data_IF_687289830884
#
_entry.id   IF_687289830884
#
_cell.length_a   1.000
_cell.length_b   1.000
_cell.length_c   1.000
_cell.angle_alpha   90.00
_cell.angle_beta   90.00
_cell.angle_gamma   90.00
#
_symmetry.space_group_name_H-M   'P 1'
#
loop_
_entity.id
_entity.type
_entity.pdbx_description
1 polymer ?
#
# COMPACT_ATOMS: atom_id res chain seq x y z
N UNK A 1 20.03 -14.81 13.01
CA UNK A 1 19.34 -14.49 11.59
C UNK A 1 20.70 -13.29 11.64
N UNK A 2 21.20 -13.52 9.94
CA UNK A 2 21.82 -12.54 9.17
C UNK A 2 21.61 -11.00 9.72
N UNK A 3 22.28 -9.76 10.11
CA UNK A 3 21.99 -8.48 9.85
C UNK A 3 21.37 -7.93 8.73
N UNK A 4 21.77 -8.09 7.50
CA UNK A 4 21.36 -7.86 6.69
C UNK A 4 19.60 -8.31 6.79
N UNK A 5 19.05 -9.94 7.00
CA UNK A 5 17.73 -9.86 7.18
C UNK A 5 16.86 -8.94 8.22
N UNK A 6 18.04 -8.89 9.44
CA UNK A 6 17.28 -8.28 10.48
C UNK A 6 17.04 -6.19 9.97
N UNK A 7 17.95 -5.91 9.14
CA UNK A 7 17.34 -4.71 8.68
C UNK A 7 16.65 -4.91 7.80
N UNK A 8 16.52 -5.79 6.38
CA UNK A 8 15.60 -6.11 5.48
C UNK A 8 13.95 -5.75 6.07
N UNK A 9 13.93 -6.41 7.32
CA UNK A 9 12.96 -6.71 8.16
C UNK A 9 12.14 -5.33 8.51
N UNK A 10 13.27 -4.40 9.42
CA UNK A 10 13.04 -3.44 9.54
C UNK A 10 12.77 -2.08 8.56
N UNK A 11 13.25 -2.17 7.08
CA UNK A 11 12.77 -1.34 5.90
C UNK A 11 11.67 -1.68 5.58
N UNK A 12 11.04 -3.34 5.99
CA UNK A 12 9.77 -3.93 5.18
C UNK A 12 8.52 -3.11 6.60
N UNK A 13 9.05 -3.41 7.63
CA UNK A 13 8.37 -2.66 8.93
C UNK A 13 7.52 -1.05 8.79
N UNK A 14 8.97 -0.34 8.44
CA UNK A 14 8.95 1.06 7.99
C UNK A 14 8.06 1.36 6.30
N UNK A 15 8.14 0.61 5.82
CA UNK A 15 7.23 0.31 3.96
C UNK A 15 5.99 0.33 4.58
N UNK A 16 5.39 -0.73 5.21
CA UNK A 16 4.47 -0.56 6.37
C UNK A 16 3.82 0.37 7.08
N UNK A 17 4.63 0.97 7.94
CA UNK A 17 3.83 2.22 8.81
C UNK A 17 3.47 3.37 7.83
N UNK A 18 4.58 3.39 6.67
CA UNK A 18 4.01 4.70 6.02
C UNK A 18 2.70 4.17 5.29
N UNK A 19 2.58 3.38 5.10
CA UNK A 19 1.61 2.57 3.99
C UNK A 19 0.22 3.16 4.86
N UNK A 20 0.29 2.57 6.12
CA UNK A 20 -0.76 2.94 6.95
C UNK A 20 -0.89 4.73 7.35
N UNK A 21 -0.09 4.88 7.49
CA UNK A 21 -0.49 6.75 7.67
C UNK A 21 -0.61 7.05 6.00
N UNK A 22 -0.40 6.69 4.71
CA UNK A 22 -1.00 6.87 3.74
C UNK A 22 -2.57 6.63 3.91
N UNK A 23 -2.74 5.29 4.20
CA UNK A 23 -4.50 4.55 4.22
C UNK A 23 -4.92 5.56 5.23
N UNK A 24 -4.75 6.34 6.19
CA UNK A 24 -5.26 7.43 7.49
C UNK A 24 -5.50 8.49 6.12
N UNK A 25 -4.15 8.79 5.53
CA UNK A 25 -4.82 10.27 5.03
C UNK A 25 -5.47 10.60 3.59
N UNK A 26 -5.79 9.06 3.41
CA UNK A 26 -6.66 8.97 2.35
C UNK A 26 -8.09 9.03 2.75
N UNK A 27 -8.24 7.90 3.90
CA UNK A 27 -9.49 8.18 4.74
C UNK A 27 -9.81 9.46 4.80
N UNK A 28 -9.15 10.19 5.62
CA UNK A 28 -9.24 12.09 5.68
C UNK A 28 -9.80 12.77 4.47
N UNK A 29 -9.00 12.95 3.99
CA UNK A 29 -9.65 13.36 2.29
C UNK A 29 -10.78 12.83 1.99
N UNK A 30 -10.87 11.40 1.55
CA UNK A 30 -12.05 10.62 1.72
C UNK A 30 -13.35 11.61 1.67
N UNK A 31 -13.21 11.61 3.51
CA UNK A 31 -13.98 12.22 4.29
C UNK A 31 -14.68 13.53 3.77
N UNK A 32 -13.82 14.68 3.43
CA UNK A 32 -13.49 15.77 3.09
C UNK A 32 -14.35 16.01 1.92
N UNK A 33 -14.18 14.71 0.80
CA UNK A 33 -14.91 14.59 -0.46
C UNK A 33 -15.72 13.87 -0.54
N UNK A 34 -16.47 13.26 0.31
CA UNK A 34 -17.54 12.33 0.55
C UNK A 34 -18.98 13.03 -0.15
N UNK A 35 -19.12 14.42 -0.18
CA UNK A 35 -20.57 14.88 -1.11
C UNK A 35 -20.11 15.25 -2.64
N UNK A 36 -18.69 15.46 -3.17
CA UNK A 36 -18.11 15.64 -4.23
C UNK A 36 -18.77 13.77 -5.25
N UNK A 37 -18.49 13.16 -4.20
CA UNK A 37 -18.30 11.70 -4.73
C UNK A 37 -19.76 10.98 -4.69
N UNK A 38 -20.63 11.85 -3.64
CA UNK A 38 -22.02 11.45 -3.86
C UNK A 38 -22.51 11.98 -5.04
N UNK A 39 -22.25 13.07 -5.09
CA UNK A 39 -22.93 13.84 -6.18
C UNK A 39 -22.49 13.02 -7.75
N UNK A 40 -21.73 12.81 -7.81
CA UNK A 40 -20.79 12.32 -9.18
C UNK A 40 -21.15 11.16 -9.47
N UNK A 41 -21.58 10.16 -7.95
CA UNK A 41 -21.99 8.48 -8.10
C UNK A 41 -23.27 9.12 -8.71
N UNK A 42 -24.56 9.76 -8.08
CA UNK A 42 -25.73 9.98 -8.20
C UNK A 42 -25.84 10.38 -9.78
N UNK A 43 -25.11 11.07 -10.15
CA UNK A 43 -25.04 12.02 -12.27
C UNK A 43 -25.31 10.36 -12.63
N UNK A 44 -23.86 9.45 -12.76
CA UNK A 44 -23.78 8.38 -13.19
C UNK A 44 -24.85 7.57 -13.05
N UNK A 45 -25.66 7.21 -12.33
CA UNK A 45 -26.56 6.73 -11.85
C UNK A 45 -27.78 6.72 -12.24
N UNK A 46 -28.31 7.91 -12.13
CA UNK A 46 -29.63 8.50 -12.83
C UNK A 46 -29.20 8.45 -14.29
N UNK A 47 -28.21 8.79 -14.90
CA UNK A 47 -27.88 8.18 -16.46
C UNK A 47 -28.58 7.19 -16.66
N UNK A 48 -28.42 6.57 -15.93
CA UNK A 48 -28.88 5.07 -16.12
C UNK A 48 -30.52 4.60 -15.64
N UNK A 49 -30.72 4.82 -14.11
CA UNK A 49 -31.99 5.14 -13.63
C UNK A 49 -32.31 6.35 -13.13
N UNK A 50 -33.16 7.13 -13.99
CA UNK A 50 -33.71 8.50 -13.35
C UNK A 50 -34.28 8.39 -11.89
N UNK A 51 -34.58 7.17 -11.35
CA UNK A 51 -35.25 7.11 -10.16
C UNK A 51 -34.37 6.88 -9.02
N UNK A 52 -33.13 6.85 -9.46
CA UNK A 52 -32.17 6.39 -8.51
C UNK A 52 -31.52 7.39 -6.88
N UNK A 53 -31.75 6.72 -5.99
CA UNK A 53 -32.08 8.02 -5.03
C UNK A 53 -30.61 8.56 -4.48
N UNK A 54 -30.80 9.62 -3.57
CA UNK A 54 -29.50 10.08 -3.15
C UNK A 54 -28.82 9.33 -1.70
N UNK A 55 -29.74 8.77 -1.22
CA UNK A 55 -29.57 8.06 -0.31
C UNK A 55 -28.90 6.75 -0.52
N UNK A 56 -29.27 6.08 -1.78
CA UNK A 56 -28.48 5.15 -2.02
C UNK A 56 -27.08 5.14 -2.67
N UNK A 57 -27.33 6.23 -3.07
CA UNK A 57 -25.63 7.29 -3.70
C UNK A 57 -24.55 6.74 -2.00
N UNK A 58 -25.30 7.49 -1.58
CA UNK A 58 -24.40 7.73 -0.04
C UNK A 58 -24.22 6.70 0.86
N UNK A 59 -25.11 5.69 0.46
CA UNK A 59 -24.56 4.28 1.25
C UNK A 59 -23.47 3.92 0.74
N UNK A 60 -23.96 3.32 -1.19
CA UNK A 60 -22.60 3.08 -1.67
C UNK A 60 -21.05 3.68 -0.99
N UNK A 61 -21.22 5.14 -1.30
CA UNK A 61 -19.72 5.72 -1.05
C UNK A 61 -19.98 5.14 0.18
N UNK A 62 -20.37 5.39 1.32
CA UNK A 62 -20.13 5.01 2.74
C UNK A 62 -19.48 3.51 2.97
N UNK A 63 -20.17 2.25 1.79
CA UNK A 63 -19.63 1.07 2.09
C UNK A 63 -18.37 0.83 1.28
N UNK A 64 -18.00 1.87 0.00
CA UNK A 64 -16.85 2.13 -0.77
C UNK A 64 -15.88 2.38 0.33
N UNK A 65 -15.85 3.51 0.93
CA UNK A 65 -14.60 4.03 1.75
C UNK A 65 -14.99 2.72 3.10
N UNK A 66 -15.23 2.37 3.54
CA UNK A 66 -15.25 1.10 4.87
C UNK A 66 -14.47 -0.38 4.15
N UNK A 67 -14.89 -0.69 2.85
CA UNK A 67 -14.05 -1.29 2.33
C UNK A 67 -12.63 -1.31 1.58
N UNK A 68 -12.35 0.19 1.88
CA UNK A 68 -10.82 0.66 1.31
C UNK A 68 -10.21 0.54 2.53
N UNK A 69 -10.50 0.90 3.30
CA UNK A 69 -9.76 1.11 4.81
C UNK A 69 -9.92 -0.73 5.28
N UNK A 70 -10.52 -1.49 5.20
CA UNK A 70 -10.70 -2.98 5.49
C UNK A 70 -9.84 -3.66 4.93
N UNK A 71 -9.64 -3.32 3.34
CA UNK A 71 -9.09 -3.83 2.70
C UNK A 71 -7.28 -3.74 2.53
N UNK A 72 -7.40 -2.08 3.07
CA UNK A 72 -5.62 -1.76 3.16
C UNK A 72 -5.43 -2.41 4.71
N UNK A 73 -6.28 -2.44 5.93
CA UNK A 73 -5.39 -2.89 7.18
C UNK A 73 -5.33 -4.83 6.70
N UNK A 74 -6.13 -5.37 5.73
CA UNK A 74 -5.81 -6.95 5.66
C UNK A 74 -4.82 -6.84 5.18
N UNK A 75 -4.66 -6.12 4.09
CA UNK A 75 -3.00 -5.76 3.43
C UNK A 75 -2.14 -5.99 3.87
N UNK A 76 -2.14 -4.56 5.35
CA UNK A 76 -1.32 -4.55 6.34
C UNK A 76 -0.86 -5.53 7.05
N UNK A 77 -2.12 -5.93 7.43
CA UNK A 77 -1.77 -7.54 8.65
C UNK A 77 -0.87 -8.18 7.64
N UNK A 78 -1.71 -8.62 6.64
CA UNK A 78 -0.98 -10.37 5.78
C UNK A 78 0.49 -9.83 5.67
N UNK A 79 1.01 -8.47 5.32
CA UNK A 79 2.31 -7.82 5.03
C UNK A 79 3.21 -7.99 6.12
N UNK A 80 2.49 -7.66 7.47
CA UNK A 80 3.04 -7.94 9.07
C UNK A 80 3.35 -9.76 9.33
N UNK A 81 2.41 -9.79 8.34
CA UNK A 81 2.65 -12.16 8.86
C UNK A 81 3.96 -12.44 7.69
N UNK A 82 3.88 -12.06 6.58
CA UNK A 82 5.16 -12.37 5.65
C UNK A 82 5.89 -11.80 5.83
N UNK A 83 6.47 -10.45 6.29
CA UNK A 83 7.76 -10.12 7.44
C UNK A 83 7.84 -10.75 8.48
N UNK A 84 7.16 -11.42 9.14
CA UNK A 84 7.60 -12.02 10.44
C UNK A 84 7.91 -13.27 9.82
N UNK A 85 7.72 -13.86 8.94
CA UNK A 85 8.04 -15.41 8.20
C UNK A 85 9.13 -14.80 7.63
N UNK A 86 9.78 -14.21 6.84
CA UNK A 86 11.01 -13.72 6.38
C UNK A 86 11.97 -14.02 7.52
N UNK A 87 12.05 -13.51 8.61
CA UNK A 87 12.23 -13.30 9.68
C UNK A 87 12.22 -15.03 10.36
N UNK A 88 11.98 -15.75 10.16
CA UNK A 88 12.14 -17.42 10.40
C UNK A 88 12.54 -18.00 9.04
N UNK A 89 13.14 -17.29 8.46
CA UNK A 89 13.73 -17.42 6.96
C UNK A 89 13.12 -18.64 6.30
N UNK A 90 12.24 -18.06 6.34
CA UNK A 90 11.32 -19.00 4.79
C UNK A 90 11.08 -18.37 3.40
N UNK A 91 11.79 -18.82 3.02
CA UNK A 91 11.79 -18.85 1.12
C UNK A 91 10.91 -17.88 0.33
N UNK A 92 9.87 -18.56 0.56
CA UNK A 92 8.60 -17.95 -0.08
C UNK A 92 7.76 -16.37 0.42
N UNK A 93 8.41 -16.45 1.64
CA UNK A 93 7.85 -14.71 2.27
C UNK A 93 8.91 -13.89 1.77
N UNK A 94 10.59 -14.49 1.22
CA UNK A 94 11.20 -13.68 0.38
C UNK A 94 10.95 -13.25 -0.57
N UNK A 95 9.98 -14.32 -1.56
CA UNK A 95 9.64 -14.13 -2.88
C UNK A 95 7.69 -13.20 -2.59
N UNK A 96 7.35 -13.36 -1.80
CA UNK A 96 6.26 -12.62 -2.38
C UNK A 96 6.72 -11.22 -1.72
N UNK A 97 7.36 -11.15 -0.63
CA UNK A 97 7.99 -9.63 -0.67
C UNK A 97 8.87 -8.84 -2.22
N UNK A 98 9.10 -9.74 -2.42
CA UNK A 98 10.53 -9.04 -3.52
C UNK A 98 9.03 -9.01 -4.48
N UNK A 99 8.06 -9.55 -4.80
CA UNK A 99 6.96 -9.36 -5.96
C UNK A 99 6.55 -7.94 -5.39
N UNK A 100 5.71 -7.80 -4.10
CA UNK A 100 5.45 -6.80 -3.34
C UNK A 100 5.94 -5.48 -3.97
N UNK A 101 7.25 -5.57 -3.14
CA UNK A 101 8.36 -4.40 -3.44
C UNK A 101 8.51 -3.91 -4.80
N UNK A 102 8.40 -4.69 -5.95
CA UNK A 102 9.07 -4.72 -7.21
C UNK A 102 7.35 -3.79 -8.08
N UNK A 103 6.42 -3.79 -7.04
CA UNK A 103 5.16 -2.99 -6.98
C UNK A 103 5.17 -1.87 -6.56
N UNK A 104 5.38 -1.77 -5.32
CA UNK A 104 5.90 -0.38 -4.28
C UNK A 104 6.75 0.25 -5.69
N UNK A 105 7.84 -0.14 -5.81
CA UNK A 105 8.81 0.44 -6.61
C UNK A 105 8.29 1.00 -7.67
N UNK A 106 7.34 0.41 -8.50
CA UNK A 106 7.09 0.56 -9.82
C UNK A 106 5.88 1.70 -9.70
N UNK A 107 5.19 1.87 -8.43
CA UNK A 107 3.73 2.63 -8.50
C UNK A 107 4.89 3.91 -7.96
N UNK A 108 6.05 4.02 -7.21
CA UNK A 108 6.85 5.07 -6.83
C UNK A 108 6.95 5.92 -8.14
N UNK A 109 7.69 4.74 -9.10
CA UNK A 109 8.39 5.68 -10.07
C UNK A 109 7.12 5.67 -10.81
N UNK A 110 5.84 5.55 -11.11
CA UNK A 110 4.51 5.76 -11.63
C UNK A 110 4.12 7.61 -10.97
N UNK A 111 4.49 7.74 -9.66
CA UNK A 111 3.93 8.64 -8.46
C UNK A 111 5.13 9.59 -9.05
N UNK A 112 6.65 9.72 -9.22
CA UNK A 112 7.43 11.03 -10.24
C UNK A 112 6.79 11.58 -11.30
N UNK A 113 5.97 10.59 -12.04
CA UNK A 113 5.76 11.23 -13.15
C UNK A 113 4.31 12.12 -13.31
N UNK A 114 3.79 11.26 -12.47
CA UNK A 114 2.36 12.17 -12.05
C UNK A 114 2.38 13.60 -10.97
N UNK A 115 3.34 13.58 -10.57
CA UNK A 115 3.65 14.74 -9.73
C UNK A 115 3.62 16.25 -10.10
N UNK A 116 3.79 16.19 -12.11
CA UNK A 116 3.44 17.53 -12.64
C UNK A 116 1.94 17.52 -13.01
N UNK A 117 1.20 16.76 -12.59
CA UNK A 117 -0.26 16.49 -13.39
C UNK A 117 -1.08 16.72 -12.23
N UNK A 118 -0.45 16.66 -10.99
CA UNK A 118 -1.23 17.10 -9.53
C UNK A 118 -0.91 18.50 -8.93
N UNK A 119 -2.35 19.12 -8.59
CA UNK A 119 -2.09 20.42 -7.77
C UNK A 119 -2.45 19.95 -6.33
N UNK A 120 -1.92 20.48 -5.66
CA UNK A 120 -2.07 20.72 -3.94
C UNK A 120 -0.96 19.56 -3.33
N UNK A 121 -1.22 20.29 -1.66
CA UNK A 121 -0.27 19.98 -0.80
C UNK A 121 -0.14 18.05 -0.59
N UNK A 122 -1.92 17.89 -0.32
CA UNK A 122 -2.16 16.44 -0.37
C UNK A 122 -1.91 15.53 -1.52
N UNK A 123 -1.66 16.12 -2.51
CA UNK A 123 -0.93 14.96 -3.44
C UNK A 123 0.16 14.61 -3.61
N UNK A 124 0.92 16.27 -3.23
CA UNK A 124 2.23 15.99 -3.21
C UNK A 124 2.50 15.52 -1.90
N UNK A 125 2.22 15.07 -1.22
CA UNK A 125 2.52 14.14 0.42
C UNK A 125 2.40 13.20 -0.22
N UNK A 126 1.12 12.54 -0.47
CA UNK A 126 0.45 11.26 -1.19
C UNK A 126 1.70 10.47 -2.08
N UNK A 127 2.26 10.89 -3.21
CA UNK A 127 3.46 11.05 -3.99
C UNK A 127 4.87 10.73 -3.28
N UNK A 128 5.08 11.72 -2.53
CA UNK A 128 5.90 11.85 -1.39
C UNK A 128 6.63 10.32 -0.52
N UNK A 129 5.76 10.12 -0.12
CA UNK A 129 4.95 8.70 0.62
C UNK A 129 5.28 7.70 0.11
N UNK A 130 4.85 7.99 -1.60
CA UNK A 130 4.94 6.44 -2.73
C UNK A 130 6.64 6.04 -3.19
N UNK A 131 7.07 7.57 -3.29
CA UNK A 131 8.28 7.49 -3.47
C UNK A 131 9.46 6.60 -1.88
N UNK A 132 9.23 6.94 -0.62
CA UNK A 132 9.83 6.65 0.10
C UNK A 132 9.32 5.46 0.38
N UNK A 133 8.02 4.81 0.67
CA UNK A 133 7.89 3.39 0.64
C UNK A 133 8.65 2.73 -0.46
N UNK A 134 8.68 2.64 -1.53
CA UNK A 134 9.12 2.05 -2.88
C UNK A 134 10.71 2.30 -2.13
N UNK A 135 11.36 3.19 -2.05
CA UNK A 135 13.04 3.26 -1.76
C UNK A 135 13.21 2.06 -0.65
N UNK A 136 12.46 2.05 0.59
CA UNK A 136 12.22 1.43 1.52
C UNK A 136 12.05 -0.36 1.26
N UNK A 137 10.84 -0.43 0.33
CA UNK A 137 11.24 -1.92 -0.12
C UNK A 137 12.17 -1.99 -1.24
N UNK A 138 12.80 -1.14 -2.17
CA UNK A 138 13.78 -1.70 -2.96
C UNK A 138 15.26 -2.13 -2.03
N UNK A 139 14.97 -1.15 -0.80
CA UNK A 139 16.44 -1.44 -0.11
C UNK A 139 16.34 -2.88 0.60
N UNK A 140 14.62 -2.79 1.39
CA UNK A 140 14.94 -4.12 1.68
C UNK A 140 15.40 -5.87 0.96
N UNK A 141 14.32 -5.40 -0.11
CA UNK A 141 14.94 -6.67 -1.67
C UNK A 141 16.36 -6.92 -1.72
N UNK A 142 16.88 -5.21 -2.17
CA UNK A 142 18.42 -5.93 -2.03
C UNK A 142 19.21 -6.71 -0.71
N UNK A 143 18.98 -6.09 0.23
CA UNK A 143 19.24 -6.97 1.45
C UNK A 143 18.72 -8.61 1.95
N UNK A 144 17.54 -8.52 1.20
CA UNK A 144 17.74 -10.01 1.18
C UNK A 144 17.70 -10.77 0.64
N UNK A 145 18.56 -10.49 -0.81
CA UNK A 145 18.71 -10.92 -1.82
C UNK A 145 20.99 -11.20 -1.54
N UNK A 146 21.42 -10.18 -0.46
CA UNK A 146 22.99 -10.82 -0.25
C UNK A 146 23.18 -12.03 -0.29
N UNK A 147 24.34 -12.50 -0.38
CA UNK A 147 25.12 -13.77 -0.18
C UNK A 147 24.49 -14.53 0.59
N UNK A 148 24.45 -13.58 2.04
CA UNK A 148 24.40 -14.18 3.09
C UNK A 148 23.08 -14.35 4.04
N UNK A 149 22.42 -13.62 3.56
CA UNK A 149 20.59 -13.79 3.43
C UNK A 149 20.48 -15.11 2.79
N UNK A 150 20.79 -15.20 1.59
CA UNK A 150 20.56 -15.96 1.01
C UNK A 150 21.02 -18.02 1.58
N UNK A 151 22.26 -17.67 1.73
CA UNK A 151 22.74 -19.05 2.55
C UNK A 151 21.43 -18.82 4.17
N UNK A 152 21.20 -18.07 4.74
CA UNK A 152 20.19 -18.36 5.61
C UNK A 152 19.33 -18.98 5.14
N UNK A 153 18.55 -18.41 4.75
CA UNK A 153 17.43 -18.95 3.62
C UNK A 153 17.41 -20.61 2.74
N UNK A 154 18.33 -20.88 2.63
CA UNK A 154 19.01 -22.18 2.00
C UNK A 154 18.95 -22.96 3.54
N UNK A 155 19.66 -22.87 4.40
CA UNK A 155 19.21 -23.59 5.88
C UNK A 155 18.42 -23.92 6.15
N UNK A 156 17.31 -22.83 6.32
CA UNK A 156 15.96 -22.68 7.09
C UNK A 156 15.08 -23.40 6.19
N UNK A 157 15.51 -23.74 4.36
CA UNK A 157 14.15 -24.83 3.64
C UNK A 157 13.27 -26.00 4.25
N UNK A 158 13.64 -26.14 5.73
CA UNK A 158 12.58 -26.70 6.03
C UNK A 158 10.92 -26.31 6.12
#
# INVERSE_FOLDING_TARGET
MPEDVGTARQLWWAAIAVGLVQLIASVITAIDQRDSFTADMLEQARATDPQFSEATAELMVTIAFALVVVFGLVIAGIGLLVVHQLARGKGWARAVLTFAGVWLVFMAIGSLFALDAVSGIASLVAGGAAIVQGVLAAGAIYLSHRPDSTRYFQMNRR
#
